data_IF_764457508969
#
_entry.id   IF_764457508969
#
_cell.length_a   1.000
_cell.length_b   1.000
_cell.length_c   1.000
_cell.angle_alpha   90.00
_cell.angle_beta   90.00
_cell.angle_gamma   90.00
#
_symmetry.space_group_name_H-M   'P 1'
#
loop_
_entity.id
_entity.type
_entity.pdbx_description
1 polymer ?
#
# COMPACT_ATOMS: atom_id res chain seq x y z
N UNK A 1 10.85 -25.44 3.06
CA UNK A 1 10.26 -25.44 1.34
C UNK A 1 9.22 -24.36 1.54
N UNK A 2 8.78 -24.03 2.87
CA UNK A 2 7.91 -22.47 2.77
C UNK A 2 8.36 -21.57 2.69
N UNK A 3 9.80 -20.97 2.95
CA UNK A 3 11.08 -19.85 3.72
C UNK A 3 10.68 -19.36 2.09
N UNK A 4 11.06 -20.54 0.79
CA UNK A 4 11.39 -20.00 -0.76
C UNK A 4 9.91 -19.32 -1.10
N UNK A 5 8.71 -19.74 -0.68
CA UNK A 5 7.41 -19.40 -1.03
C UNK A 5 7.06 -18.39 -0.70
N UNK A 6 7.06 -17.86 0.83
CA UNK A 6 7.21 -16.54 1.66
C UNK A 6 7.87 -15.47 0.78
N UNK A 7 9.23 -16.09 0.62
CA UNK A 7 10.14 -14.82 -0.02
C UNK A 7 9.72 -14.82 -1.46
N UNK A 8 9.02 -15.76 -1.87
CA UNK A 8 8.55 -15.20 -3.15
C UNK A 8 7.50 -14.23 -3.16
N UNK A 9 6.85 -14.86 -2.22
CA UNK A 9 5.46 -13.73 -1.98
C UNK A 9 5.89 -12.46 -1.80
N UNK A 10 6.55 -12.45 -0.83
CA UNK A 10 6.78 -11.21 -0.22
C UNK A 10 7.75 -10.10 -1.17
N UNK A 11 8.53 -10.62 -2.00
CA UNK A 11 8.95 -9.86 -3.25
C UNK A 11 8.37 -9.81 -4.38
N UNK A 12 6.83 -10.10 -4.56
CA UNK A 12 5.63 -9.70 -5.37
C UNK A 12 4.80 -8.83 -4.76
N UNK A 13 4.94 -8.67 -3.15
CA UNK A 13 4.22 -7.89 -2.10
C UNK A 13 4.88 -6.55 -2.83
N UNK A 14 6.30 -6.43 -2.58
CA UNK A 14 7.39 -5.50 -2.26
C UNK A 14 6.91 -4.58 -3.96
N UNK A 15 7.23 -5.15 -4.86
CA UNK A 15 6.63 -4.62 -5.94
C UNK A 15 4.98 -3.94 -6.08
N UNK A 16 4.19 -4.84 -5.23
CA UNK A 16 2.98 -4.02 -5.68
C UNK A 16 2.83 -2.93 -5.02
N UNK A 17 3.74 -2.83 -3.73
CA UNK A 17 3.95 -1.65 -2.82
C UNK A 17 4.56 -0.62 -3.78
N UNK A 18 5.75 -0.50 -4.10
CA UNK A 18 6.25 0.61 -5.25
C UNK A 18 5.17 0.60 -6.00
N UNK A 19 4.32 -0.07 -7.22
CA UNK A 19 3.52 0.47 -7.81
C UNK A 19 2.22 1.41 -7.49
N UNK A 20 1.64 0.70 -6.17
CA UNK A 20 0.88 1.97 -5.00
C UNK A 20 1.92 3.57 -4.66
N UNK A 21 2.74 3.08 -4.59
CA UNK A 21 3.67 4.43 -3.98
C UNK A 21 3.95 5.28 -5.44
N UNK A 22 4.34 5.06 -6.64
CA UNK A 22 4.01 5.71 -8.11
C UNK A 22 2.56 5.83 -8.34
N UNK A 23 1.63 5.11 -7.49
CA UNK A 23 0.39 6.12 -8.24
C UNK A 23 -0.22 6.93 -7.36
N UNK A 24 0.35 7.22 -5.98
CA UNK A 24 0.11 8.10 -4.54
C UNK A 24 1.18 9.04 -5.25
N UNK A 25 2.14 9.08 -5.83
CA UNK A 25 3.04 10.45 -6.13
C UNK A 25 2.75 11.07 -7.31
N UNK A 26 2.39 9.72 -8.44
CA UNK A 26 1.52 10.46 -9.76
C UNK A 26 0.02 10.91 -9.42
N UNK A 27 -0.94 11.22 -8.65
CA UNK A 27 -2.01 12.03 -8.18
C UNK A 27 -1.14 13.00 -7.75
N UNK A 28 -0.27 13.32 -6.84
CA UNK A 28 0.31 14.41 -5.93
C UNK A 28 0.58 15.34 -7.17
N UNK A 29 1.22 14.69 -7.82
CA UNK A 29 1.62 15.52 -8.97
C UNK A 29 0.46 16.05 -9.71
N UNK A 30 -0.61 15.27 -9.69
CA UNK A 30 -1.59 15.95 -10.43
C UNK A 30 -2.25 17.08 -9.65
N UNK A 31 -2.69 16.64 -8.57
CA UNK A 31 -3.10 17.48 -7.71
C UNK A 31 -2.04 19.27 -7.55
N UNK A 32 -0.85 19.04 -7.27
CA UNK A 32 -0.19 20.14 -6.80
C UNK A 32 0.16 20.96 -8.40
N UNK A 33 -0.30 20.22 -9.73
CA UNK A 33 -0.17 20.90 -11.09
C UNK A 33 -1.83 21.26 -11.34
N UNK A 34 -2.76 21.51 -10.29
CA UNK A 34 -4.08 21.64 -10.72
C UNK A 34 -5.07 20.41 -11.57
N UNK A 35 -4.44 19.59 -11.98
CA UNK A 35 -5.07 18.68 -12.84
C UNK A 35 -5.92 17.74 -12.50
N UNK A 36 -7.06 18.24 -11.69
CA UNK A 36 -8.16 18.01 -10.87
C UNK A 36 -8.85 16.79 -11.92
N UNK A 37 -9.52 16.92 -13.28
CA UNK A 37 -9.34 15.81 -14.17
C UNK A 37 -8.94 14.59 -14.09
N UNK A 38 -7.82 14.78 -13.50
CA UNK A 38 -7.08 13.22 -13.44
C UNK A 38 -7.63 12.16 -12.22
N UNK A 39 -9.06 13.10 -11.46
CA UNK A 39 -8.32 12.64 -10.61
C UNK A 39 -9.54 10.80 -10.71
N UNK A 40 -10.36 11.21 -11.32
CA UNK A 40 -11.38 9.67 -11.88
C UNK A 40 -10.35 8.83 -12.19
N UNK A 41 -9.38 9.19 -12.58
CA UNK A 41 -8.46 8.02 -13.47
C UNK A 41 -7.53 7.30 -12.28
N UNK A 42 -6.85 8.31 -11.76
CA UNK A 42 -5.72 7.90 -10.90
C UNK A 42 -6.22 7.36 -9.58
N UNK A 43 -7.68 7.68 -9.06
CA UNK A 43 -8.26 6.91 -7.77
C UNK A 43 -8.71 5.57 -8.45
N UNK A 44 -9.42 5.44 -9.78
CA UNK A 44 -9.71 3.89 -10.39
C UNK A 44 -8.42 2.91 -10.55
N UNK A 45 -6.79 3.66 -10.72
CA UNK A 45 -5.94 2.53 -10.36
C UNK A 45 -5.62 2.82 -9.03
N UNK A 46 -5.40 3.83 -8.15
CA UNK A 46 -5.50 3.10 -6.63
C UNK A 46 -5.99 2.08 -6.04
N UNK A 47 -7.45 2.12 -6.74
CA UNK A 47 -8.22 0.93 -6.15
C UNK A 47 -7.86 -0.44 -6.34
N UNK A 48 -7.49 -0.25 -7.71
CA UNK A 48 -7.21 -1.50 -8.11
C UNK A 48 -5.89 -2.39 -7.39
N UNK A 49 -4.83 -1.60 -7.75
CA UNK A 49 -4.09 -2.01 -6.83
C UNK A 49 -3.80 -2.39 -5.22
N UNK A 50 -5.04 -1.79 -4.38
CA UNK A 50 -5.11 -1.68 -3.22
C UNK A 50 -5.95 -3.18 -3.03
N UNK A 51 -6.95 -3.10 -4.37
CA UNK A 51 -7.75 -4.63 -4.14
C UNK A 51 -6.73 -5.50 -4.44
N UNK A 52 -5.35 -5.75 -5.46
CA UNK A 52 -4.84 -6.42 -5.64
C UNK A 52 -3.73 -7.05 -4.33
N UNK A 53 -3.62 -5.88 -3.63
CA UNK A 53 -2.91 -6.17 -1.85
C UNK A 53 -3.49 -6.85 -1.62
N UNK A 54 -5.01 -7.04 -1.52
CA UNK A 54 -5.56 -7.51 -0.85
C UNK A 54 -5.49 -9.21 -0.54
N UNK A 55 -5.66 -9.46 -2.26
CA UNK A 55 -4.95 -10.99 -2.40
C UNK A 55 -3.53 -11.30 -1.98
N UNK A 56 -2.80 -10.39 -2.47
CA UNK A 56 -1.17 -10.89 -2.16
C UNK A 56 -1.55 -11.18 -0.05
N UNK A 57 -2.10 -10.23 0.44
CA UNK A 57 -2.10 -10.25 2.20
C UNK A 57 -2.56 -11.48 2.54
N UNK A 58 -3.35 -12.12 1.43
CA UNK A 58 -4.15 -13.69 1.66
C UNK A 58 -2.64 -14.55 1.50
N UNK A 59 -2.47 -14.38 0.31
CA UNK A 59 -1.33 -15.15 -0.07
C UNK A 59 -0.33 -15.16 1.11
N UNK A 60 0.00 -14.59 1.31
CA UNK A 60 1.66 -14.10 2.57
C UNK A 60 0.58 -14.73 3.63
N UNK A 61 -0.45 -14.59 4.04
CA UNK A 61 -0.94 -15.28 5.37
C UNK A 61 -0.91 -16.84 5.34
N UNK A 62 -1.22 -17.73 4.00
CA UNK A 62 -1.24 -18.63 4.05
C UNK A 62 -0.03 -19.35 4.00
N UNK A 63 1.30 -18.50 2.76
CA UNK A 63 2.46 -19.12 3.33
C UNK A 63 3.62 -18.71 4.63
N UNK A 64 3.36 -17.46 5.22
CA UNK A 64 3.53 -17.10 6.79
C UNK A 64 2.58 -18.62 7.37
N UNK A 65 1.91 -19.25 8.01
CA UNK A 65 1.14 -19.95 8.73
C UNK A 65 1.85 -21.10 8.44
N UNK A 66 1.96 -21.76 6.75
CA UNK A 66 2.82 -23.26 6.39
C UNK A 66 4.19 -23.05 6.90
N UNK A 67 4.75 -21.96 6.55
CA UNK A 67 6.44 -21.30 7.39
C UNK A 67 6.34 -21.78 8.84
N UNK A 68 5.36 -20.98 9.55
CA UNK A 68 5.02 -21.09 11.23
C UNK A 68 4.91 -22.25 11.68
N UNK A 69 3.89 -23.23 10.88
CA UNK A 69 3.93 -24.68 11.39
C UNK A 69 5.19 -25.75 11.13
N UNK A 70 5.93 -25.21 9.95
CA UNK A 70 7.31 -26.21 9.62
C UNK A 70 8.08 -25.89 10.74
N UNK A 71 8.34 -24.67 11.43
CA UNK A 71 9.47 -24.18 12.02
C UNK A 71 8.76 -24.07 13.27
N UNK A 72 7.88 -24.88 13.79
CA UNK A 72 7.08 -24.92 15.11
C UNK A 72 6.71 -23.82 15.92
N UNK A 73 6.83 -22.48 14.95
CA UNK A 73 6.38 -20.89 15.27
C UNK A 73 4.66 -20.99 15.86
N UNK A 74 4.57 -19.86 16.66
CA UNK A 74 2.89 -20.20 17.21
C UNK A 74 1.98 -19.34 15.78
N UNK A 75 0.83 -19.73 15.71
CA UNK A 75 -0.03 -19.09 14.61
C UNK A 75 0.08 -17.58 14.47
N UNK A 76 0.07 -17.11 13.27
CA UNK A 76 0.24 -15.23 13.44
C UNK A 76 1.71 -15.33 13.28
N UNK A 77 2.96 -15.36 13.85
CA UNK A 77 3.98 -15.65 14.46
C UNK A 77 4.36 -14.12 12.72
N UNK A 78 4.87 -12.54 13.36
CA UNK A 78 5.36 -11.65 12.55
C UNK A 78 6.35 -12.19 11.76
N UNK A 79 6.89 -11.28 10.85
CA UNK A 79 7.66 -11.69 10.21
C UNK A 79 8.88 -11.65 10.63
N UNK A 80 9.75 -10.23 12.28
CA UNK A 80 10.72 -10.07 12.55
C UNK A 80 10.81 -11.71 13.25
N UNK A 81 9.20 -11.91 13.95
CA UNK A 81 9.57 -12.88 15.01
C UNK A 81 9.63 -14.35 13.97
N UNK A 82 9.46 -14.71 12.76
CA UNK A 82 9.79 -15.92 11.69
C UNK A 82 11.03 -15.13 11.51
N UNK A 83 11.57 -14.36 11.40
CA UNK A 83 12.98 -14.13 10.96
C UNK A 83 13.90 -14.56 12.10
N UNK A 84 13.93 -14.27 13.26
CA UNK A 84 14.69 -14.95 14.56
C UNK A 84 14.15 -16.23 14.88
N UNK A 85 13.42 -16.92 14.69
CA UNK A 85 13.37 -18.51 15.06
C UNK A 85 13.80 -19.36 13.34
N UNK A 86 14.24 -18.26 12.33
CA UNK A 86 14.71 -19.16 11.63
C UNK A 86 15.83 -19.83 11.50
N UNK A 87 16.37 -21.27 11.20
CA UNK A 87 16.98 -21.82 11.17
C UNK A 87 18.06 -21.23 10.89
N UNK A 88 19.63 -21.97 11.25
CA UNK A 88 21.03 -21.22 10.78
C UNK A 88 21.15 -21.57 8.94
N UNK A 89 21.03 -20.33 8.43
CA UNK A 89 21.92 -20.11 6.79
C UNK A 89 21.12 -18.74 6.47
N UNK A 90 21.03 -18.89 5.48
CA UNK A 90 20.26 -17.62 4.83
C UNK A 90 19.01 -17.00 5.15
N UNK A 91 18.10 -18.09 5.51
CA UNK A 91 16.76 -17.22 5.97
C UNK A 91 16.73 -16.11 6.83
N UNK A 92 17.69 -16.39 7.94
CA UNK A 92 17.25 -15.21 9.00
C UNK A 92 17.49 -13.64 8.71
N UNK A 93 18.42 -13.60 7.93
CA UNK A 93 18.76 -12.42 6.71
C UNK A 93 18.22 -12.27 6.21
N UNK A 94 17.88 -12.74 5.26
CA UNK A 94 16.72 -12.41 4.03
C UNK A 94 15.99 -12.52 4.38
N UNK A 95 14.98 -12.74 5.66
CA UNK A 95 13.77 -12.48 6.05
C UNK A 95 13.70 -10.92 6.59
N UNK A 96 14.97 -10.68 7.29
CA UNK A 96 14.94 -9.53 7.85
C UNK A 96 15.46 -8.41 7.00
N UNK A 97 15.83 -8.61 5.41
CA UNK A 97 16.09 -7.76 4.34
C UNK A 97 14.44 -7.50 3.81
N UNK A 98 14.06 -8.38 4.14
CA UNK A 98 12.67 -8.53 3.02
C UNK A 98 11.35 -7.54 4.31
N UNK A 99 11.60 -7.33 4.98
CA UNK A 99 11.36 -6.61 6.55
C UNK A 99 11.64 -5.09 6.39
N UNK A 100 12.93 -5.00 6.23
CA UNK A 100 13.27 -3.70 6.16
C UNK A 100 12.74 -3.10 4.95
N UNK A 101 12.62 -3.91 3.56
CA UNK A 101 12.51 -3.00 2.56
C UNK A 101 11.11 -2.74 2.72
N UNK A 102 9.89 -3.51 3.15
CA UNK A 102 8.68 -3.72 2.85
C UNK A 102 8.31 -2.09 4.06
N UNK A 103 9.00 -1.87 5.39
CA UNK A 103 9.10 -1.02 6.25
C UNK A 103 8.94 0.81 5.53
N UNK A 104 10.05 0.42 4.91
CA UNK A 104 10.87 1.40 4.03
C UNK A 104 9.64 2.22 3.36
N UNK A 105 9.27 1.42 2.35
CA UNK A 105 7.92 1.38 1.39
C UNK A 105 6.78 1.59 2.60
N UNK A 106 6.56 1.39 3.63
CA UNK A 106 5.38 1.75 4.15
C UNK A 106 5.18 2.76 4.72
N UNK A 107 6.47 3.45 5.17
CA UNK A 107 6.84 4.49 5.72
C UNK A 107 6.53 5.87 4.25
N UNK A 108 7.52 5.40 3.38
CA UNK A 108 7.10 6.12 2.06
C UNK A 108 5.59 6.46 1.46
N UNK A 109 4.80 5.47 1.48
CA UNK A 109 2.98 5.81 1.06
C UNK A 109 2.68 6.34 2.49
N UNK A 110 3.11 6.31 3.47
CA UNK A 110 2.19 7.15 4.37
C UNK A 110 2.36 8.63 4.71
N UNK A 111 4.11 8.64 4.33
CA UNK A 111 4.42 10.44 3.40
C UNK A 111 3.66 10.77 2.48
N UNK A 112 3.68 10.13 1.23
CA UNK A 112 2.84 10.37 0.52
C UNK A 112 1.84 9.98 0.13
N UNK A 113 0.53 9.78 1.18
CA UNK A 113 -0.64 9.64 1.22
C UNK A 113 -0.96 10.53 2.01
N UNK A 114 -0.25 11.11 2.93
CA UNK A 114 -0.82 12.15 3.89
C UNK A 114 -0.65 13.44 2.71
N UNK A 115 0.38 13.59 2.28
CA UNK A 115 0.70 15.16 1.44
C UNK A 115 -0.99 14.80 0.57
N UNK A 116 -0.93 13.50 -0.19
CA UNK A 116 -2.49 13.52 -1.28
C UNK A 116 -3.59 13.84 -0.45
N UNK A 117 -4.30 13.20 0.64
CA UNK A 117 -4.92 13.49 1.51
C UNK A 117 -4.99 15.14 2.03
N UNK A 118 -3.91 15.99 2.39
CA UNK A 118 -3.62 17.63 2.61
C UNK A 118 -4.39 18.25 1.49
N UNK A 119 -3.37 17.62 -0.15
CA UNK A 119 -3.60 18.55 -1.25
C UNK A 119 -5.02 18.33 -2.01
N UNK A 120 -6.24 17.53 -1.20
CA UNK A 120 -7.48 16.96 -1.59
C UNK A 120 -8.25 17.80 -0.78
N UNK A 121 -7.76 18.20 0.37
CA UNK A 121 -8.40 19.25 1.17
C UNK A 121 -8.61 20.53 0.86
N UNK A 122 -7.32 21.39 0.30
CA UNK A 122 -7.37 22.45 -0.77
C UNK A 122 -8.04 22.03 -1.80
N UNK A 123 -9.34 22.73 -1.38
CA UNK A 123 -10.35 22.63 -2.93
C UNK A 123 -9.30 23.83 -3.93
N UNK A 124 -10.12 23.10 -5.04
CA UNK A 124 -9.53 23.53 -6.19
C UNK A 124 -10.20 25.29 -6.43
N UNK A 125 -9.24 25.93 -6.72
CA UNK A 125 -9.24 27.06 -7.13
C UNK A 125 -9.76 27.40 -8.41
N UNK A 126 -11.17 28.49 -8.33
CA UNK A 126 -12.06 28.90 -9.17
C UNK A 126 -11.42 28.91 -10.62
N UNK A 127 -11.47 28.28 -11.61
CA UNK A 127 -11.69 28.66 -12.82
C UNK A 127 -11.86 30.13 -13.06
N UNK A 128 -11.24 30.51 -14.33
CA UNK A 128 -11.28 31.70 -14.58
C UNK A 128 -13.14 31.70 -15.48
N UNK A 129 -13.97 30.26 -15.70
CA UNK A 129 -15.15 30.09 -16.27
C UNK A 129 -15.64 29.55 -15.05
N UNK A 130 -16.87 30.33 -14.86
CA UNK A 130 -17.66 29.27 -13.88
C UNK A 130 -17.92 28.07 -14.27
N UNK A 131 -17.88 27.14 -13.59
CA UNK A 131 -18.67 25.61 -13.62
C UNK A 131 -19.60 25.71 -13.90
N UNK A 132 -20.84 24.84 -14.48
CA UNK A 132 -21.68 24.29 -14.66
C UNK A 132 -22.01 23.20 -13.47
N UNK A 133 -23.25 23.51 -12.44
CA UNK A 133 -23.47 22.55 -11.13
C UNK A 133 -22.68 21.01 -11.25
N UNK A 134 -23.63 20.60 -12.54
CA UNK A 134 -22.70 19.03 -13.20
C UNK A 134 -21.39 18.98 -12.97
N UNK A 135 -20.81 19.67 -13.17
CA UNK A 135 -19.37 19.76 -13.54
C UNK A 135 -18.75 19.98 -11.69
N UNK A 136 -19.31 20.75 -10.75
CA UNK A 136 -19.12 21.08 -9.67
C UNK A 136 -19.42 19.52 -8.59
N UNK A 137 -20.12 19.24 -8.95
CA UNK A 137 -21.09 17.32 -8.30
C UNK A 137 -19.94 16.67 -8.83
N UNK A 138 -19.76 16.27 -10.52
CA UNK A 138 -18.50 15.54 -10.40
C UNK A 138 -17.04 15.40 -10.04
N UNK A 139 -16.63 16.81 -9.82
CA UNK A 139 -15.21 16.98 -8.81
C UNK A 139 -15.96 16.31 -7.56
N UNK A 140 -17.11 16.68 -7.10
CA UNK A 140 -16.81 16.64 -5.52
C UNK A 140 -17.15 14.81 -5.13
N UNK A 141 -17.99 14.17 -6.67
CA UNK A 141 -17.61 12.98 -6.21
C UNK A 141 -16.24 12.46 -6.80
N UNK A 142 -15.31 12.89 -7.47
CA UNK A 142 -13.89 11.84 -7.38
C UNK A 142 -13.26 12.73 -6.40
N UNK A 143 -13.04 13.83 -5.58
CA UNK A 143 -12.32 13.84 -4.66
C UNK A 143 -12.86 12.57 -3.57
N UNK A 144 -14.10 12.60 -3.13
CA UNK A 144 -14.60 12.00 -2.11
C UNK A 144 -13.90 10.96 -2.26
N UNK A 145 -13.55 10.16 -3.54
CA UNK A 145 -13.41 8.84 -4.56
C UNK A 145 -12.29 8.72 -4.09
N UNK A 146 -11.28 9.87 -4.77
CA UNK A 146 -9.75 9.73 -4.44
C UNK A 146 -9.48 10.01 -2.77
N UNK A 147 -10.03 10.55 -1.49
CA UNK A 147 -9.89 10.37 -0.31
C UNK A 147 -9.59 8.88 0.04
N UNK A 148 -10.96 8.14 -0.24
CA UNK A 148 -11.35 6.97 -0.07
C UNK A 148 -9.97 5.97 -0.84
N UNK A 149 -9.91 6.08 -1.74
CA UNK A 149 -8.64 5.33 -2.33
C UNK A 149 -7.47 5.40 -1.77
N UNK A 150 -7.12 7.17 -1.23
CA UNK A 150 -5.91 7.42 -0.88
C UNK A 150 -5.79 6.86 0.92
N UNK A 151 -6.82 6.68 1.67
CA UNK A 151 -7.08 6.10 2.85
C UNK A 151 -7.08 4.59 2.83
N UNK A 152 -7.38 4.22 1.91
CA UNK A 152 -7.19 2.70 1.91
C UNK A 152 -6.03 2.22 1.71
N UNK A 153 -4.85 2.83 1.41
CA UNK A 153 -3.72 2.55 1.19
C UNK A 153 -2.92 2.18 2.81
N UNK A 154 -3.61 2.70 3.93
CA UNK A 154 -3.19 2.37 5.19
C UNK A 154 -2.86 0.37 5.50
N UNK A 155 -3.18 -0.41 4.63
CA UNK A 155 -2.93 -1.52 4.54
C UNK A 155 -2.46 -2.38 5.99
N UNK A 156 -3.04 -2.04 7.37
CA UNK A 156 -3.42 -2.73 8.51
C UNK A 156 -2.50 -3.91 8.30
N UNK A 157 -2.93 -4.97 7.49
CA UNK A 157 -2.97 -6.58 7.99
C UNK A 157 -1.01 -6.64 7.65
N UNK A 158 -0.49 -5.83 6.67
CA UNK A 158 1.14 -5.81 6.56
C UNK A 158 1.37 -5.19 7.80
N UNK A 159 0.97 -4.30 8.16
CA UNK A 159 1.30 -3.41 9.27
C UNK A 159 1.94 -4.73 10.46
N UNK A 160 0.72 -4.83 10.89
CA UNK A 160 0.44 -6.37 11.86
C UNK A 160 1.57 -7.23 11.81
N UNK A 161 1.40 -7.50 10.50
CA UNK A 161 2.83 -8.71 9.79
C UNK A 161 4.37 -8.61 10.06
N UNK A 162 4.39 -7.10 9.44
CA UNK A 162 5.65 -6.46 10.22
C UNK A 162 5.97 -5.91 11.22
N UNK A 163 4.77 -6.32 12.29
CA UNK A 163 5.34 -5.46 14.11
C UNK A 163 5.40 -4.00 13.94
N UNK A 164 4.62 -3.06 12.83
CA UNK A 164 4.66 -1.98 13.31
C UNK A 164 3.65 -1.17 13.16
N UNK A 165 2.53 -1.90 13.84
CA UNK A 165 1.25 -1.14 14.28
C UNK A 165 1.57 -0.02 15.75
#
# INVERSE_FOLDING_TARGET
MGADELSATLWRERRQLDFLLFLLETQLLHLRAGNWHRLEYTASELEKVVESLRFESLARGVEAAALAAEWKAPDQTSLPSLAGMAPAGIWPDLLKEHHRALVILLESIDAVAADNLSALEQEPEPADAEPDDLAIMTLDVNVQRARAAVTSAALPSLRDFLGTT
#
